data_IF_320782662502
#
_entry.id   IF_320782662502
#
_cell.length_a   1.000
_cell.length_b   1.000
_cell.length_c   1.000
_cell.angle_alpha   90.00
_cell.angle_beta   90.00
_cell.angle_gamma   90.00
#
_symmetry.space_group_name_H-M   'P 1'
#
loop_
_entity.id
_entity.type
_entity.pdbx_description
1 polymer ?
#
# COMPACT_ATOMS: atom_id res chain seq x y z
N UNK A 1 -21.08 -9.56 9.21
CA UNK A 1 -19.90 -10.40 9.08
C UNK A 1 -18.62 -9.28 9.15
N UNK A 2 -18.54 -8.47 10.93
CA UNK A 2 -17.60 -7.86 11.18
C UNK A 2 -17.05 -8.14 12.68
N UNK A 3 -16.55 -8.67 13.19
CA UNK A 3 -15.46 -9.42 14.01
C UNK A 3 -13.91 -9.74 14.36
N UNK A 4 -13.51 -9.56 12.98
CA UNK A 4 -12.06 -10.27 12.96
C UNK A 4 -10.78 -8.71 12.80
N UNK A 5 -11.34 -7.14 12.38
CA UNK A 5 -11.18 -6.16 12.60
C UNK A 5 -10.59 -5.56 13.69
N UNK A 6 -11.55 -6.15 14.80
CA UNK A 6 -11.06 -5.38 16.21
C UNK A 6 -10.28 -5.83 17.08
N UNK A 7 -9.69 -7.51 17.44
CA UNK A 7 -8.89 -7.98 17.67
C UNK A 7 -7.49 -7.54 17.47
N UNK A 8 -7.09 -7.53 16.29
CA UNK A 8 -5.73 -6.93 15.98
C UNK A 8 -5.07 -5.63 16.68
N UNK A 9 -6.23 -4.82 17.48
CA UNK A 9 -5.77 -3.61 17.83
C UNK A 9 -5.67 -3.43 19.48
N UNK A 10 -5.98 -4.25 20.25
CA UNK A 10 -5.75 -4.83 21.47
C UNK A 10 -4.89 -5.53 22.05
N UNK A 11 -4.14 -6.45 21.11
CA UNK A 11 -3.00 -7.31 21.98
C UNK A 11 -1.40 -7.38 21.13
N UNK A 12 -0.89 -6.30 21.83
CA UNK A 12 0.16 -6.38 21.41
C UNK A 12 1.13 -6.05 20.10
N UNK A 13 0.07 -5.75 18.95
CA UNK A 13 0.75 -4.93 17.71
C UNK A 13 1.08 -3.61 18.27
N UNK A 14 2.33 -3.60 17.51
CA UNK A 14 3.13 -2.33 17.73
C UNK A 14 1.84 -1.57 16.63
N UNK A 15 1.79 -0.22 16.81
CA UNK A 15 0.51 0.38 16.59
C UNK A 15 1.18 0.35 14.71
N UNK A 16 0.37 0.24 13.60
CA UNK A 16 0.88 0.30 12.42
C UNK A 16 1.20 1.28 11.76
N UNK A 17 1.86 1.52 12.00
CA UNK A 17 2.59 3.46 11.34
C UNK A 17 2.88 3.57 9.76
N UNK A 18 2.74 2.38 9.20
CA UNK A 18 3.27 2.47 7.42
C UNK A 18 2.92 0.82 6.77
N UNK A 19 2.77 0.82 5.57
CA UNK A 19 2.65 0.05 4.66
C UNK A 19 4.12 -0.10 3.67
N UNK A 20 3.54 -1.11 3.24
CA UNK A 20 4.85 -1.93 2.47
C UNK A 20 4.55 -2.55 1.49
N UNK A 21 5.51 -3.16 0.32
CA UNK A 21 4.67 -4.13 -0.92
C UNK A 21 5.29 -5.73 0.28
N UNK A 22 4.50 -6.49 -0.22
CA UNK A 22 5.00 -8.35 0.55
C UNK A 22 5.84 -8.32 -1.16
N UNK A 23 6.41 -10.01 -0.64
CA UNK A 23 7.48 -10.34 -2.07
C UNK A 23 6.34 -10.34 -3.06
N UNK A 24 5.49 -11.09 -2.62
CA UNK A 24 4.37 -11.27 -4.06
C UNK A 24 4.33 -9.82 -4.67
N UNK A 25 3.70 -9.06 -3.63
CA UNK A 25 2.92 -7.60 -4.20
C UNK A 25 4.71 -7.24 -4.74
N UNK A 26 5.59 -7.07 -4.94
CA UNK A 26 7.10 -6.57 -5.53
C UNK A 26 7.43 -7.69 -6.41
N UNK A 27 7.14 -8.94 -6.92
CA UNK A 27 7.16 -9.46 -7.79
C UNK A 27 6.63 -8.77 -9.00
N UNK A 28 5.21 -9.10 -8.55
CA UNK A 28 3.99 -8.46 -9.57
C UNK A 28 4.08 -7.41 -9.88
N UNK A 29 4.48 -6.33 -9.21
CA UNK A 29 4.66 -5.01 -9.75
C UNK A 29 5.53 -4.58 -10.50
N UNK A 30 6.81 -5.31 -10.19
CA UNK A 30 7.85 -5.50 -11.06
C UNK A 30 7.63 -5.97 -12.26
N UNK A 31 6.55 -6.90 -12.65
CA UNK A 31 6.37 -6.90 -14.12
C UNK A 31 5.38 -6.44 -14.59
N UNK A 32 4.51 -5.43 -13.88
CA UNK A 32 3.72 -4.56 -14.51
C UNK A 32 4.57 -2.90 -15.14
N UNK A 33 5.60 -3.06 -13.84
CA UNK A 33 6.02 -1.49 -14.34
C UNK A 33 7.10 -2.35 -15.99
N UNK A 34 7.47 -3.23 -16.14
CA UNK A 34 7.99 -3.63 -17.15
C UNK A 34 6.96 -3.31 -18.45
N UNK A 35 5.72 -3.28 -18.32
CA UNK A 35 5.02 -3.61 -19.46
C UNK A 35 3.82 -2.17 -19.17
N UNK A 36 4.04 -1.23 -18.25
CA UNK A 36 3.50 -0.30 -18.29
C UNK A 36 3.03 0.91 -19.26
N UNK A 37 2.08 1.35 -19.64
CA UNK A 37 2.38 2.66 -20.56
C UNK A 37 2.36 4.05 -19.83
N UNK A 38 2.02 4.39 -20.51
CA UNK A 38 1.60 6.41 -20.08
C UNK A 38 0.34 6.35 -19.30
N UNK A 39 -0.26 5.68 -19.70
CA UNK A 39 -1.95 5.86 -18.93
C UNK A 39 -1.84 5.02 -18.00
N UNK A 40 -1.34 3.59 -17.97
CA UNK A 40 -1.15 3.25 -16.29
C UNK A 40 -0.49 3.78 -15.79
N UNK A 41 0.55 4.41 -15.87
CA UNK A 41 1.52 5.43 -15.13
C UNK A 41 0.93 6.19 -14.26
N UNK A 42 0.08 6.99 -14.86
CA UNK A 42 -0.54 7.96 -14.52
C UNK A 42 -1.86 7.46 -13.30
N UNK A 43 -2.19 6.60 -13.43
CA UNK A 43 -2.97 6.17 -12.90
C UNK A 43 -2.66 5.48 -11.23
N UNK A 44 -3.33 6.01 -10.36
CA UNK A 44 -3.21 6.15 -8.78
C UNK A 44 -2.59 5.28 -8.36
N UNK A 45 -3.11 3.58 -8.25
CA UNK A 45 -2.55 2.51 -8.39
C UNK A 45 -1.09 2.19 -8.35
N UNK A 46 -0.71 2.36 -9.17
CA UNK A 46 0.35 2.52 -10.02
C UNK A 46 1.14 3.59 -9.32
N UNK A 47 0.75 4.70 -9.18
CA UNK A 47 1.66 5.70 -8.27
C UNK A 47 2.07 5.30 -7.00
N UNK A 48 1.17 4.81 -6.24
CA UNK A 48 1.03 4.60 -4.60
C UNK A 48 1.98 2.76 -4.43
N UNK A 49 2.12 1.63 -5.42
CA UNK A 49 2.81 0.97 -5.58
C UNK A 49 4.11 1.19 -5.95
N UNK A 50 4.15 1.52 -7.06
CA UNK A 50 6.03 2.50 -7.83
C UNK A 50 6.66 3.39 -6.21
N UNK A 51 5.59 3.96 -5.23
CA UNK A 51 6.17 4.56 -4.41
C UNK A 51 6.92 3.26 -3.59
N UNK A 52 5.69 2.66 -3.09
CA UNK A 52 6.15 1.62 -2.10
C UNK A 52 7.25 0.86 -2.49
N UNK A 53 7.51 0.56 -3.54
CA UNK A 53 8.58 -0.38 -4.31
C UNK A 53 10.05 0.60 -4.23
N UNK A 54 9.87 1.65 -4.68
CA UNK A 54 10.85 2.90 -4.13
C UNK A 54 11.60 2.82 -2.85
N UNK A 55 11.00 2.84 -2.06
CA UNK A 55 10.76 3.69 -1.10
C UNK A 55 10.92 2.45 -0.05
N UNK A 56 10.25 1.36 0.12
CA UNK A 56 10.12 0.20 0.90
C UNK A 56 9.04 0.39 1.27
N UNK A 57 9.06 0.78 2.95
CA UNK A 57 7.96 0.81 3.92
C UNK A 57 7.62 2.56 4.01
N UNK A 58 6.55 2.81 3.94
CA UNK A 58 6.37 4.42 4.65
C UNK A 58 5.11 4.47 5.19
N UNK A 59 4.90 5.22 5.99
CA UNK A 59 3.38 5.93 6.40
C UNK A 59 2.35 6.60 5.33
N UNK A 60 1.28 6.84 5.41
CA UNK A 60 0.76 6.33 4.77
C UNK A 60 0.20 8.58 4.34
N UNK A 61 1.15 8.93 5.29
CA UNK A 61 1.25 10.33 5.21
C UNK A 61 1.73 10.99 3.81
N UNK A 62 3.41 9.93 3.91
CA UNK A 62 4.23 10.55 2.86
C UNK A 62 3.56 9.80 1.22
N UNK A 63 3.29 8.95 1.43
CA UNK A 63 2.40 8.33 0.27
C UNK A 63 1.44 9.36 -0.35
N UNK A 64 0.49 9.87 0.32
CA UNK A 64 -0.43 10.73 0.24
C UNK A 64 0.20 11.74 -0.50
N UNK A 65 1.30 12.26 0.37
CA UNK A 65 2.14 13.84 -0.12
C UNK A 65 2.74 13.04 -1.34
N UNK A 66 3.42 12.19 -1.91
CA UNK A 66 4.10 11.57 -2.72
C UNK A 66 3.12 11.92 -3.94
N UNK A 67 1.88 10.87 -3.90
CA UNK A 67 1.54 10.29 -4.81
C UNK A 67 0.76 11.69 -5.27
N UNK A 68 0.23 12.88 -4.19
CA UNK A 68 -1.02 14.32 -4.58
C UNK A 68 -1.91 13.47 -4.06
N UNK A 69 -2.17 12.37 -3.66
CA UNK A 69 -3.87 11.64 -3.63
C UNK A 69 -3.82 11.93 -2.06
N UNK A 70 -5.15 12.04 -1.99
CA UNK A 70 -5.79 12.76 -1.14
C UNK A 70 -5.76 11.42 0.15
N UNK A 71 -5.59 11.49 1.75
CA UNK A 71 -5.16 10.70 2.18
C UNK A 71 -6.80 9.21 2.52
N UNK A 72 -8.16 9.82 2.03
CA UNK A 72 -8.84 8.53 2.07
C UNK A 72 -8.55 8.03 0.62
N UNK A 73 -8.52 8.46 -0.46
CA UNK A 73 -8.15 7.49 -1.41
C UNK A 73 -6.40 6.67 -1.05
N UNK A 74 -6.02 7.49 -0.60
CA UNK A 74 -4.68 6.24 -0.40
C UNK A 74 -5.06 5.14 0.82
N UNK A 75 -5.89 5.63 1.43
CA UNK A 75 -6.78 4.57 2.93
C UNK A 75 -7.25 3.36 1.83
N UNK A 76 -8.44 3.75 0.98
CA UNK A 76 -8.93 2.91 0.18
C UNK A 76 -8.29 2.12 -0.93
N UNK A 77 -7.58 2.75 -1.08
CA UNK A 77 -6.46 1.71 -1.62
C UNK A 77 -6.21 0.98 -1.76
N UNK A 78 -5.37 1.21 -0.38
CA UNK A 78 -4.41 0.18 0.64
C UNK A 78 -5.25 -0.68 1.13
N UNK A 79 -6.41 -0.78 1.43
CA UNK A 79 -7.36 -2.07 1.53
C UNK A 79 -7.71 -2.62 0.85
N UNK A 80 -8.09 -1.95 -0.76
CA UNK A 80 -7.70 -3.09 -1.55
C UNK A 80 -6.41 -4.07 -1.88
N UNK A 81 -5.48 -3.20 -1.45
CA UNK A 81 -3.95 -3.66 -2.07
C UNK A 81 -3.92 -4.78 -0.83
N UNK A 82 -4.25 -4.93 0.32
CA UNK A 82 -4.49 -5.53 1.66
C UNK A 82 -5.75 -6.71 1.37
N UNK A 83 -6.35 -6.51 1.01
CA UNK A 83 -7.00 -7.75 0.71
C UNK A 83 -6.60 -8.53 -0.46
N UNK A 84 -5.94 -8.11 -1.06
CA UNK A 84 -5.32 -9.02 -2.57
C UNK A 84 -3.81 -9.41 -1.88
N UNK A 85 -3.27 -9.09 -0.84
CA UNK A 85 -1.83 -9.62 -0.47
C UNK A 85 -0.88 -8.48 -1.05
N UNK A 86 -1.31 -7.66 -1.17
CA UNK A 86 -0.14 -6.99 -2.20
C UNK A 86 0.81 -5.89 -1.49
N UNK A 87 0.37 -5.70 -0.08
CA UNK A 87 0.73 -4.52 0.85
C UNK A 87 0.58 -5.53 2.14
N UNK A 88 1.19 -5.07 2.75
CA UNK A 88 1.36 -5.31 4.32
C UNK A 88 1.49 -4.63 4.98
N UNK A 89 0.73 -4.26 6.39
CA UNK A 89 0.82 -3.03 7.72
C UNK A 89 2.39 -3.56 8.17
N UNK A 90 3.07 -2.60 8.29
CA UNK A 90 4.56 -2.41 9.02
C UNK A 90 4.45 -1.60 10.22
N UNK A 91 5.25 -1.33 11.42
CA UNK A 91 5.91 -0.27 12.22
C UNK A 91 7.16 -0.08 11.44
N UNK A 92 6.82 1.32 11.24
CA UNK A 92 8.16 2.51 10.78
C UNK A 92 8.14 3.75 11.87
#
# INVERSE_FOLDING_TARGET
MPQLYRTLLAAGAGKMTGYMLTDEGTARFRKRIASADEAEAAGEDYKILNYLYRHGSAPLEDIAYYTGLSRNQVMAQMTVFLSHGLVEGTTV
#
